data_IF_729150700991
#
_entry.id   IF_729150700991
#
_cell.length_a   1.000
_cell.length_b   1.000
_cell.length_c   1.000
_cell.angle_alpha   90.00
_cell.angle_beta   90.00
_cell.angle_gamma   90.00
#
_symmetry.space_group_name_H-M   'P 1'
#
loop_
_entity.id
_entity.type
_entity.pdbx_description
1 polymer ?
#
# COMPACT_ATOMS: atom_id res chain seq x y z
N UNK A 1 16.82 -7.79 1.24
CA UNK A 1 15.59 -7.72 0.47
C UNK A 1 16.48 -6.68 -0.97
N UNK A 2 17.54 -5.88 -0.98
CA UNK A 2 17.86 -5.34 -1.58
C UNK A 2 18.69 -6.12 -2.69
N UNK A 3 19.49 -6.87 -1.44
CA UNK A 3 20.43 -8.08 -2.09
C UNK A 3 19.88 -9.10 -3.39
N UNK A 4 18.15 -9.23 -3.55
CA UNK A 4 17.55 -10.46 -4.32
C UNK A 4 17.91 -9.27 -5.60
N UNK A 5 17.92 -8.44 -5.79
CA UNK A 5 17.80 -7.52 -7.32
C UNK A 5 18.92 -7.96 -8.29
N UNK A 6 18.83 -8.46 -9.59
CA UNK A 6 19.45 -9.16 -10.45
C UNK A 6 19.91 -7.90 -11.24
N UNK A 7 21.40 -6.92 -11.01
CA UNK A 7 21.64 -5.73 -11.75
C UNK A 7 21.41 -5.87 -13.29
N UNK A 8 21.75 -7.34 -13.88
CA UNK A 8 21.48 -7.64 -15.60
C UNK A 8 19.80 -7.60 -15.34
N UNK A 9 19.21 -7.32 -15.06
CA UNK A 9 17.13 -7.27 -15.46
C UNK A 9 17.11 -5.49 -15.27
N UNK A 10 18.19 -4.83 -14.91
CA UNK A 10 17.97 -3.17 -15.05
C UNK A 10 17.00 -2.71 -14.50
N UNK A 11 16.21 -2.84 -13.90
CA UNK A 11 15.34 -2.55 -13.10
C UNK A 11 13.74 -3.88 -12.87
N UNK A 12 13.01 -3.65 -11.47
CA UNK A 12 12.26 -4.38 -10.74
C UNK A 12 11.14 -3.74 -9.88
N UNK A 13 10.10 -4.28 -9.57
CA UNK A 13 9.14 -3.96 -8.65
C UNK A 13 9.15 -4.46 -7.69
N UNK A 14 8.58 -4.06 -6.07
CA UNK A 14 8.77 -5.26 -4.90
C UNK A 14 7.33 -5.03 -4.65
N UNK A 15 6.73 -6.65 -4.73
CA UNK A 15 5.83 -7.11 -4.49
C UNK A 15 5.92 -6.63 -2.62
N UNK A 16 4.91 -5.89 -1.95
CA UNK A 16 4.62 -5.42 -0.55
C UNK A 16 3.49 -5.70 -0.19
N UNK A 17 3.30 -6.27 0.99
CA UNK A 17 1.98 -6.53 1.65
C UNK A 17 0.98 -5.05 1.69
N UNK A 18 0.34 -5.23 1.64
CA UNK A 18 -0.61 -4.01 1.70
C UNK A 18 -1.77 -3.71 2.69
N UNK A 19 -1.10 -2.81 4.03
CA UNK A 19 -1.68 -3.03 4.98
C UNK A 19 -2.19 -1.42 4.85
N UNK A 20 -3.48 -1.75 5.73
CA UNK A 20 -4.37 -0.11 6.22
C UNK A 20 -4.44 -0.02 7.40
N UNK A 21 -4.29 1.66 7.76
CA UNK A 21 -4.94 2.31 8.98
C UNK A 21 -4.32 1.50 10.53
N UNK A 22 -3.74 0.20 10.58
CA UNK A 22 -2.92 -0.42 11.50
C UNK A 22 -1.92 -0.91 10.77
N UNK A 23 -0.87 -1.95 11.44
CA UNK A 23 0.39 -2.17 11.05
C UNK A 23 -0.05 -3.77 10.70
N UNK A 24 -1.11 -4.19 11.32
CA UNK A 24 -1.36 -5.70 10.84
C UNK A 24 -2.93 -5.66 9.79
N UNK A 25 -3.50 -4.83 9.63
CA UNK A 25 -4.77 -5.00 8.78
C UNK A 25 -4.41 -4.67 7.74
N UNK A 26 -4.76 -6.22 7.20
CA UNK A 26 -3.93 -6.01 5.83
C UNK A 26 -5.36 -5.95 4.69
N UNK A 27 -5.35 -5.69 3.34
CA UNK A 27 -6.07 -5.72 2.81
C UNK A 27 -6.48 -7.37 1.63
N UNK A 28 -7.83 -7.29 1.69
CA UNK A 28 -8.37 -8.50 1.16
C UNK A 28 -8.42 -8.38 -0.31
N UNK A 29 -8.82 -7.55 -0.80
CA UNK A 29 -9.34 -7.77 -2.07
C UNK A 29 -7.91 -7.63 -2.98
N UNK A 30 -6.83 -6.63 -2.01
CA UNK A 30 -5.57 -6.09 -2.81
C UNK A 30 -4.40 -6.34 -2.10
N UNK A 31 -4.38 -7.16 -1.45
CA UNK A 31 -3.47 -7.86 -0.35
C UNK A 31 -1.34 -6.98 -0.53
N UNK A 32 -1.44 -7.29 -2.10
CA UNK A 32 -0.09 -6.86 -2.59
C UNK A 32 -0.18 -5.24 -2.61
N UNK A 33 1.24 -5.12 -2.75
CA UNK A 33 1.28 -3.40 -3.31
C UNK A 33 2.40 -3.66 -4.00
N UNK A 34 2.24 -3.22 -5.51
CA UNK A 34 3.92 -2.99 -6.50
C UNK A 34 4.20 -1.76 -6.90
N UNK A 35 3.85 -0.89 -5.90
CA UNK A 35 4.81 0.66 -5.90
C UNK A 35 5.77 1.24 -5.83
N UNK A 36 6.77 0.39 -5.06
CA UNK A 36 8.23 0.38 -5.13
C UNK A 36 9.03 -0.14 -6.06
N UNK A 37 9.75 0.54 -6.88
CA UNK A 37 10.63 0.45 -7.47
C UNK A 37 11.96 0.40 -7.60
N UNK A 38 13.10 -0.23 -8.06
CA UNK A 38 14.44 -0.49 -7.95
C UNK A 38 15.20 -0.17 -9.50
N UNK A 39 15.66 0.51 -10.03
CA UNK A 39 16.51 0.39 -10.86
C UNK A 39 17.82 0.75 -11.22
N UNK A 40 18.89 -0.06 -11.82
CA UNK A 40 20.52 0.57 -12.41
C UNK A 40 20.44 2.00 -13.07
N UNK A 41 20.83 2.75 -12.02
CA UNK A 41 21.10 4.50 -12.12
C UNK A 41 21.52 4.42 -13.96
N UNK A 42 22.14 3.43 -14.50
CA UNK A 42 22.68 3.86 -15.86
C UNK A 42 21.49 3.88 -16.72
N UNK A 43 20.26 2.99 -16.66
CA UNK A 43 19.32 2.63 -17.42
C UNK A 43 18.35 3.71 -17.24
N UNK A 44 18.57 4.39 -16.14
CA UNK A 44 16.87 5.25 -15.75
C UNK A 44 16.65 6.61 -17.00
N UNK A 45 15.83 6.63 -17.64
CA UNK A 45 15.30 7.53 -18.54
C UNK A 45 15.15 8.97 -17.45
N UNK A 46 13.94 8.61 -16.28
CA UNK A 46 13.26 9.65 -16.02
C UNK A 46 12.90 8.87 -14.07
N UNK A 47 12.52 9.60 -13.51
CA UNK A 47 11.35 9.05 -12.74
C UNK A 47 10.17 8.61 -13.02
N UNK A 48 9.46 9.45 -13.67
CA UNK A 48 8.57 9.57 -14.56
C UNK A 48 8.40 8.01 -15.52
N UNK A 49 9.26 8.14 -16.41
CA UNK A 49 9.37 6.95 -17.01
C UNK A 49 9.88 5.40 -15.95
N UNK A 50 10.07 5.63 -15.13
CA UNK A 50 10.07 4.22 -13.97
C UNK A 50 8.87 3.95 -13.52
N UNK A 51 7.98 5.00 -12.95
CA UNK A 51 6.51 5.00 -12.54
C UNK A 51 5.76 4.51 -13.32
N UNK A 52 6.10 5.23 -14.44
CA UNK A 52 4.75 4.54 -16.06
C UNK A 52 4.97 3.46 -16.28
N UNK A 53 5.73 2.58 -15.78
CA UNK A 53 6.20 0.92 -16.47
C UNK A 53 5.05 0.09 -15.21
N UNK A 54 4.76 -0.76 -16.32
CA UNK A 54 3.93 -2.08 -16.24
C UNK A 54 4.13 -3.32 -15.70
N UNK A 55 4.77 -3.33 -14.05
CA UNK A 55 5.10 -4.62 -14.06
C UNK A 55 4.41 -5.98 -13.58
N UNK A 56 4.10 -7.36 -14.63
CA UNK A 56 2.99 -7.95 -14.31
C UNK A 56 3.91 -9.22 -14.72
N UNK A 57 3.08 -10.37 -14.15
CA UNK A 57 4.19 -11.61 -14.73
C UNK A 57 3.10 -11.94 -16.05
N UNK A 58 3.76 -12.02 -17.23
CA UNK A 58 3.17 -12.64 -18.44
C UNK A 58 4.31 -13.75 -19.04
N UNK A 59 3.71 -15.01 -19.67
CA UNK A 59 4.61 -15.67 -20.37
C UNK A 59 5.47 -15.54 -21.27
N UNK A 60 6.21 -16.34 -21.00
CA UNK A 60 7.92 -16.16 -21.63
C UNK A 60 8.13 -15.73 -23.25
N UNK A 61 7.15 -16.12 -23.75
CA UNK A 61 6.76 -15.60 -25.33
C UNK A 61 6.68 -14.09 -25.34
N UNK A 62 6.44 -13.01 -24.62
CA UNK A 62 6.56 -12.02 -24.63
C UNK A 62 7.70 -11.39 -24.34
N UNK A 63 8.98 -11.76 -25.40
CA UNK A 63 10.01 -11.18 -25.52
C UNK A 63 10.02 -9.97 -25.32
N UNK A 64 9.25 -8.67 -26.14
CA UNK A 64 9.31 -7.64 -26.02
C UNK A 64 8.71 -6.48 -24.20
N UNK A 65 8.36 -7.73 -23.33
CA UNK A 65 7.70 -7.19 -21.97
C UNK A 65 8.68 -7.91 -20.73
N UNK A 66 10.00 -8.53 -21.56
CA UNK A 66 10.90 -9.92 -20.67
C UNK A 66 11.22 -9.15 -19.09
N UNK A 67 11.29 -7.81 -19.16
CA UNK A 67 12.12 -7.25 -18.00
C UNK A 67 10.97 -6.75 -17.34
N UNK A 68 9.56 -6.12 -17.45
CA UNK A 68 8.60 -6.15 -16.77
C UNK A 68 7.91 -7.33 -16.00
N UNK A 69 8.56 -8.33 -16.09
CA UNK A 69 8.40 -9.73 -15.60
C UNK A 69 9.13 -9.77 -14.25
N UNK A 70 10.21 -8.78 -13.72
CA UNK A 70 10.76 -8.61 -12.71
C UNK A 70 10.43 -8.14 -11.56
N UNK A 71 9.62 -9.43 -10.93
CA UNK A 71 9.18 -8.76 -9.48
C UNK A 71 9.81 -9.49 -8.58
N UNK A 72 10.47 -8.57 -7.68
CA UNK A 72 11.38 -9.45 -6.21
C UNK A 72 9.91 -9.51 -5.62
N UNK A 73 9.55 -10.80 -4.91
CA UNK A 73 9.02 -11.51 -3.93
C UNK A 73 9.51 -10.90 -2.78
N UNK A 74 8.54 -10.91 -1.95
CA UNK A 74 8.42 -10.21 -0.40
C UNK A 74 9.34 -9.42 0.00
N UNK A 75 9.21 -8.40 -1.07
CA UNK A 75 9.29 -6.98 -1.11
C UNK A 75 9.03 -6.25 -0.15
N UNK A 76 8.40 -6.83 1.46
CA UNK A 76 8.27 -5.76 2.54
C UNK A 76 6.69 -5.67 2.38
N UNK A 77 6.46 -4.49 3.44
CA UNK A 77 5.08 -3.59 3.27
C UNK A 77 4.79 -2.24 3.14
N UNK A 78 3.84 -2.25 2.72
CA UNK A 78 3.09 -0.84 2.42
C UNK A 78 1.87 -0.51 3.12
N UNK A 79 2.38 0.66 4.13
CA UNK A 79 1.35 1.13 4.87
C UNK A 79 1.06 1.65 4.90
N UNK A 80 -0.15 1.72 4.24
CA UNK A 80 -1.19 2.86 3.93
C UNK A 80 -2.35 3.79 4.91
N UNK A 81 -1.98 4.62 5.47
CA UNK A 81 -2.75 5.50 6.49
C UNK A 81 -2.29 5.60 7.66
N UNK A 82 -1.46 5.27 8.23
CA UNK A 82 -1.14 4.84 9.48
C UNK A 82 -1.24 6.45 10.32
N UNK A 83 -2.79 7.03 10.73
CA UNK A 83 -3.22 8.31 11.33
C UNK A 83 -4.33 7.88 11.86
N UNK A 84 -4.29 8.89 12.97
CA UNK A 84 -5.50 8.42 14.35
C UNK A 84 -7.27 8.78 13.07
N UNK A 85 -8.00 8.38 14.03
CA UNK A 85 -9.42 8.57 13.38
C UNK A 85 -9.87 10.06 12.91
N UNK A 86 -9.01 10.94 14.05
CA UNK A 86 -9.59 12.66 13.85
C UNK A 86 -8.40 12.61 12.65
N UNK A 87 -7.03 12.53 12.34
CA UNK A 87 -6.15 12.99 11.32
C UNK A 87 -6.52 11.80 9.29
N UNK A 88 -7.27 11.14 9.75
CA UNK A 88 -8.37 10.90 8.78
C UNK A 88 -9.03 11.43 8.11
N UNK A 89 -10.26 11.77 8.85
CA UNK A 89 -11.58 12.27 9.17
C UNK A 89 -10.93 13.88 8.47
N UNK A 90 -10.05 14.59 8.90
CA UNK A 90 -9.30 15.74 8.61
C UNK A 90 -8.66 15.70 7.43
N UNK A 91 -7.93 14.63 6.86
CA UNK A 91 -7.48 14.41 5.37
C UNK A 91 -8.60 14.21 4.43
N UNK A 92 -9.68 13.50 4.74
CA UNK A 92 -10.64 12.81 3.66
C UNK A 92 -11.71 14.09 4.05
N UNK A 93 -11.49 14.83 4.71
CA UNK A 93 -12.59 15.94 4.43
C UNK A 93 -11.75 17.62 3.32
N UNK A 94 -10.69 17.71 4.19
CA UNK A 94 -9.97 18.77 2.89
C UNK A 94 -9.84 17.91 1.73
N UNK A 95 -9.88 16.57 1.15
CA UNK A 95 -9.52 15.69 0.11
C UNK A 95 -11.20 16.37 -0.86
N UNK A 96 -12.22 16.17 -0.09
CA UNK A 96 -13.52 16.68 -0.78
C UNK A 96 -13.63 17.73 -0.88
N UNK A 97 -13.10 19.08 -0.45
CA UNK A 97 -12.79 20.48 -0.43
C UNK A 97 -11.84 20.98 -1.58
N UNK A 98 -11.52 19.84 -1.97
CA UNK A 98 -10.32 20.02 -3.32
C UNK A 98 -11.23 19.72 -4.72
N UNK A 99 -11.63 20.49 -5.27
CA UNK A 99 -12.56 20.60 -6.03
C UNK A 99 -10.95 20.13 -7.86
N UNK A 100 -10.23 19.28 -7.85
CA UNK A 100 -9.49 18.90 -8.53
C UNK A 100 -10.15 17.56 -9.58
N UNK A 101 -10.48 18.32 -10.61
CA UNK A 101 -11.01 17.99 -11.91
C UNK A 101 -10.34 16.57 -12.57
N UNK A 102 -9.34 16.49 -12.29
CA UNK A 102 -8.38 15.53 -12.80
C UNK A 102 -8.23 13.87 -11.83
N UNK A 103 -7.93 14.15 -10.56
CA UNK A 103 -7.97 13.47 -9.69
C UNK A 103 -9.42 12.41 -8.23
N UNK A 104 -10.06 13.60 -8.64
CA UNK A 104 -11.18 12.78 -7.50
C UNK A 104 -12.62 13.29 -7.93
N UNK A 105 -13.03 12.66 -8.99
CA UNK A 105 -14.47 13.54 -9.36
C UNK A 105 -15.78 13.35 -8.21
N UNK A 106 -15.28 11.97 -7.22
CA UNK A 106 -16.64 11.28 -6.69
C UNK A 106 -16.32 12.30 -5.32
N UNK A 107 -17.24 13.23 -4.76
CA UNK A 107 -17.30 13.69 -2.90
C UNK A 107 -17.87 12.68 -2.21
N UNK A 108 -16.34 12.09 -1.53
CA UNK A 108 -16.98 11.16 -0.20
C UNK A 108 -18.33 11.33 0.47
N UNK A 109 -19.39 10.36 0.66
CA UNK A 109 -20.77 10.96 1.11
C UNK A 109 -20.90 11.07 2.93
N UNK A 110 -20.73 11.98 2.68
CA UNK A 110 -20.85 12.80 4.42
C UNK A 110 -21.25 11.79 5.61
N UNK A 111 -21.81 10.76 5.25
CA UNK A 111 -22.11 9.67 6.05
C UNK A 111 -20.58 9.39 6.70
N UNK A 112 -19.50 8.35 5.64
CA UNK A 112 -18.38 8.49 5.93
C UNK A 112 -17.75 9.77 6.36
N UNK A 113 -17.72 10.65 6.42
CA UNK A 113 -16.95 11.62 7.01
C UNK A 113 -17.08 12.50 8.52
N UNK A 114 -17.42 11.12 9.18
CA UNK A 114 -17.77 11.09 10.80
C UNK A 114 -17.16 10.46 11.72
N UNK A 115 -16.59 10.61 12.93
CA UNK A 115 -15.32 10.19 13.52
C UNK A 115 -15.35 9.02 14.20
N UNK A 116 -17.35 8.59 14.60
CA UNK A 116 -17.16 7.69 14.99
C UNK A 116 -17.56 6.57 14.18
N UNK A 117 -18.11 6.64 13.15
CA UNK A 117 -18.03 5.77 11.84
C UNK A 117 -16.53 5.16 11.37
N UNK A 118 -15.70 6.14 11.28
CA UNK A 118 -13.95 5.81 10.66
C UNK A 118 -13.98 5.02 12.13
N UNK A 119 -13.82 5.21 13.18
CA UNK A 119 -13.64 4.55 14.21
C UNK A 119 -14.18 3.16 14.29
N UNK A 120 -15.32 2.98 13.76
CA UNK A 120 -16.29 1.49 13.46
C UNK A 120 -15.88 0.85 12.52
N UNK A 121 -15.76 1.48 11.42
CA UNK A 121 -14.89 1.10 9.96
C UNK A 121 -13.60 0.28 10.75
N UNK A 122 -12.96 1.44 11.11
CA UNK A 122 -11.16 0.61 11.26
C UNK A 122 -11.61 -0.40 12.24
N UNK A 123 -12.18 -1.02 13.41
CA UNK A 123 -12.60 -1.62 13.99
C UNK A 123 -12.68 -2.96 13.35
N UNK A 124 -14.33 -2.78 12.02
CA UNK A 124 -14.69 -3.64 11.59
C UNK A 124 -13.79 -3.91 10.36
N UNK A 125 -12.53 -3.38 10.06
CA UNK A 125 -11.93 -3.88 8.94
C UNK A 125 -12.88 -3.62 7.80
N UNK A 126 -13.41 -2.56 8.00
CA UNK A 126 -13.79 -1.76 6.65
C UNK A 126 -12.97 -1.05 5.97
N UNK A 127 -13.16 -0.12 4.87
CA UNK A 127 -13.29 1.08 4.06
C UNK A 127 -13.79 2.27 4.86
N UNK A 128 -12.71 2.81 4.91
CA UNK A 128 -13.15 4.08 6.07
C UNK A 128 -14.29 5.26 4.86
N UNK A 129 -13.83 5.06 3.48
CA UNK A 129 -14.79 6.21 2.59
C UNK A 129 -15.68 5.37 1.91
N UNK A 130 -16.20 3.96 2.43
CA UNK A 130 -17.21 3.03 1.76
C UNK A 130 -17.21 2.71 0.33
N UNK A 131 -16.00 2.44 -0.38
CA UNK A 131 -15.37 1.46 -1.12
C UNK A 131 -15.85 0.21 -0.55
N UNK A 132 -16.13 -0.97 -1.62
CA UNK A 132 -15.93 -2.24 -1.39
C UNK A 132 -14.78 -2.71 -0.81
N UNK A 133 -14.16 -2.52 0.12
CA UNK A 133 -12.37 -2.86 0.29
C UNK A 133 -13.05 -3.77 1.69
N UNK A 134 -12.84 -4.83 1.83
CA UNK A 134 -12.43 -5.16 3.15
C UNK A 134 -11.14 -5.43 3.77
N UNK A 135 -10.63 -5.68 5.12
CA UNK A 135 -9.04 -5.68 5.70
C UNK A 135 -9.18 -6.97 6.98
N UNK A 136 -8.24 -7.36 6.43
CA UNK A 136 -8.34 -8.68 8.28
C UNK A 136 -6.75 -8.23 8.78
N UNK A 137 -7.36 -8.64 10.08
CA UNK A 137 -5.85 -8.48 10.53
C UNK A 137 -4.68 -9.49 10.88
N UNK A 138 -3.73 -9.66 10.17
CA UNK A 138 -3.37 -10.92 10.70
C UNK A 138 -2.24 -10.80 11.62
N UNK A 139 -1.85 -12.13 12.26
CA UNK A 139 -0.96 -12.49 12.88
C UNK A 139 0.92 -11.62 12.69
N UNK A 140 1.10 -11.08 13.82
CA UNK A 140 2.37 -10.49 13.45
C UNK A 140 3.56 -11.48 14.01
N UNK A 141 4.18 -11.80 13.09
CA UNK A 141 5.17 -13.27 12.65
C UNK A 141 6.58 -12.42 12.33
N UNK A 142 7.69 -13.55 11.66
CA UNK A 142 8.61 -12.65 12.07
C UNK A 142 8.66 -12.31 10.46
N UNK A 143 8.03 -11.89 9.81
CA UNK A 143 7.63 -11.68 8.44
C UNK A 143 7.54 -9.67 8.50
N UNK A 144 7.02 -9.37 9.79
CA UNK A 144 7.14 -7.78 9.97
C UNK A 144 8.30 -7.36 10.40
N UNK A 145 8.27 -5.55 10.30
CA UNK A 145 9.65 -5.13 10.82
C UNK A 145 10.28 -5.53 11.90
N UNK A 146 11.34 -5.87 12.15
CA UNK A 146 11.66 -6.55 13.78
C UNK A 146 11.81 -4.75 14.89
N UNK A 147 11.50 -3.72 14.47
CA UNK A 147 10.97 -2.89 15.40
C UNK A 147 9.55 -2.71 15.84
N UNK A 148 8.58 -3.97 15.02
CA UNK A 148 7.07 -3.68 15.24
C UNK A 148 7.20 -4.99 16.18
N UNK A 149 8.10 -5.93 16.00
CA UNK A 149 7.81 -6.99 16.77
C UNK A 149 8.36 -6.46 18.06
N UNK A 150 9.77 -6.12 17.90
CA UNK A 150 10.03 -5.64 19.83
C UNK A 150 9.37 -4.74 20.44
N UNK A 151 8.61 -3.51 19.93
CA UNK A 151 7.65 -2.69 20.46
C UNK A 151 6.09 -2.86 20.24
N UNK A 152 5.85 -3.88 20.29
CA UNK A 152 4.64 -4.65 20.24
C UNK A 152 2.98 -3.31 21.30
N UNK A 153 4.22 -3.58 22.65
CA UNK A 153 3.61 -3.12 23.66
C UNK A 153 3.09 -1.38 23.20
N UNK A 154 4.04 -0.63 23.04
CA UNK A 154 4.03 0.50 22.63
C UNK A 154 3.54 1.11 21.77
N UNK A 155 3.15 0.06 20.85
CA UNK A 155 2.06 0.32 19.46
C UNK A 155 1.28 -0.41 19.42
N UNK A 156 0.53 -0.92 20.80
CA UNK A 156 -1.03 -1.34 20.95
C UNK A 156 -1.84 -0.76 20.03
N UNK A 157 -2.03 1.01 20.65
CA UNK A 157 -2.79 0.78 19.59
C UNK A 157 -3.01 1.53 17.98
N UNK A 158 -1.56 0.96 17.67
CA UNK A 158 -1.63 0.83 16.01
C UNK A 158 -1.71 -1.21 15.33
N UNK A 159 -2.12 -1.63 16.15
CA UNK A 159 -2.17 -3.36 16.15
C UNK A 159 -3.74 -4.00 16.54
N UNK A 160 -4.37 -4.40 15.59
CA UNK A 160 -5.59 -4.90 16.15
C UNK A 160 -5.22 -6.54 16.01
N UNK A 161 -6.24 -6.59 17.61
CA UNK A 161 -6.14 -7.84 18.06
C UNK A 161 -7.42 -9.00 17.82
#
# INVERSE_FOLDING_TARGET
MILKFDIKKQFAVFRQNQYYYKFNLQAKKSPYWNGSRICVKKFLKSPQWLRNLKFKKRPFWRLDKLRLNNIIEEGGWHFCNLKSPEQLLYKYKNLCETNDPYVFKESIDEKYLNLDEIKKRINNGSDIIGRSENFKPISLDNKFPSYILKNKLQLKKWIIN
#
